data_IF_626116353289
#
_entry.id   IF_626116353289
#
_cell.length_a   1.000
_cell.length_b   1.000
_cell.length_c   1.000
_cell.angle_alpha   90.00
_cell.angle_beta   90.00
_cell.angle_gamma   90.00
#
_symmetry.space_group_name_H-M   'P 1'
#
loop_
_entity.id
_entity.type
_entity.pdbx_description
1 polymer ?
#
# COMPACT_ATOMS: atom_id res chain seq x y z
N UNK A 1 -25.54 25.93 7.51
CA UNK A 1 -25.62 24.39 8.31
C UNK A 1 -24.89 23.40 7.66
N UNK A 2 -24.17 22.85 7.20
CA UNK A 2 -23.77 21.39 6.53
C UNK A 2 -23.11 20.54 6.90
N UNK A 3 -23.51 19.62 7.28
CA UNK A 3 -23.31 18.46 7.72
C UNK A 3 -22.51 17.41 6.66
N UNK A 4 -21.71 17.14 6.50
CA UNK A 4 -20.85 16.14 5.73
C UNK A 4 -19.98 15.59 5.98
N UNK A 5 -20.32 14.69 7.25
CA UNK A 5 -19.61 13.23 7.69
C UNK A 5 -19.97 11.94 6.81
N UNK A 6 -19.26 11.60 6.35
CA UNK A 6 -19.48 10.57 5.46
C UNK A 6 -19.72 9.49 6.91
N UNK A 7 -20.27 9.06 7.02
CA UNK A 7 -20.73 8.09 7.93
C UNK A 7 -20.52 6.29 6.99
N UNK A 8 -19.39 5.83 7.64
CA UNK A 8 -19.73 4.44 7.27
C UNK A 8 -20.15 3.79 8.15
N UNK A 9 -21.48 3.54 7.84
CA UNK A 9 -22.63 2.53 7.96
C UNK A 9 -22.36 1.57 7.74
N UNK A 10 -22.13 0.09 9.04
CA UNK A 10 -22.30 -1.04 8.65
C UNK A 10 -23.67 -1.43 9.06
N UNK A 11 -24.78 -1.62 7.83
CA UNK A 11 -25.67 -2.25 7.83
C UNK A 11 -25.86 -4.36 8.35
N UNK A 12 -26.32 -4.34 9.95
CA UNK A 12 -26.27 -5.62 9.75
C UNK A 12 -28.21 -5.71 9.88
N UNK A 13 -28.83 -7.37 9.40
CA UNK A 13 -29.90 -7.35 9.39
C UNK A 13 -30.43 -7.27 10.82
N UNK A 14 -31.22 -6.21 11.30
CA UNK A 14 -32.02 -5.77 12.28
C UNK A 14 -31.40 -5.78 13.48
N UNK A 15 -30.34 -5.02 13.47
CA UNK A 15 -30.06 -4.27 15.01
C UNK A 15 -30.08 -2.58 14.49
N UNK A 16 -30.01 -2.25 13.51
CA UNK A 16 -29.78 -0.68 13.31
C UNK A 16 -28.35 -0.46 12.84
N UNK A 17 -28.07 1.04 12.61
CA UNK A 17 -26.70 1.49 11.91
C UNK A 17 -26.10 1.07 13.32
N UNK A 18 -24.94 0.70 13.34
CA UNK A 18 -23.72 0.73 14.32
C UNK A 18 -22.86 1.24 14.34
N UNK A 19 -22.37 2.92 14.46
CA UNK A 19 -20.83 3.44 14.31
C UNK A 19 -20.06 3.33 15.07
N UNK A 20 -18.83 2.67 14.40
CA UNK A 20 -18.10 2.02 14.91
C UNK A 20 -17.21 3.71 15.65
N UNK A 21 -16.98 3.76 17.21
CA UNK A 21 -16.54 4.94 17.76
C UNK A 21 -15.40 4.60 17.74
N UNK A 22 -14.48 3.94 17.27
CA UNK A 22 -13.00 4.00 17.13
C UNK A 22 -12.47 4.44 16.21
N UNK A 23 -13.33 4.47 15.25
CA UNK A 23 -12.96 4.72 13.69
C UNK A 23 -13.45 6.68 13.76
N UNK A 24 -13.55 6.97 14.86
CA UNK A 24 -14.12 8.40 14.88
C UNK A 24 -12.15 9.16 15.66
N UNK A 25 -11.82 8.08 16.16
CA UNK A 25 -10.10 8.62 16.37
C UNK A 25 -9.66 8.26 15.36
N UNK A 26 -9.63 7.91 14.64
CA UNK A 26 -9.04 7.63 12.61
C UNK A 26 -8.71 8.90 12.49
N UNK A 27 -7.15 10.42 12.44
CA UNK A 27 -7.40 11.17 11.84
C UNK A 27 -6.66 11.02 10.78
N UNK A 28 -6.66 9.63 9.82
CA UNK A 28 -5.91 9.43 8.97
C UNK A 28 -7.09 9.26 7.76
N UNK A 29 -6.84 10.72 6.51
CA UNK A 29 -7.82 10.16 5.21
C UNK A 29 -7.09 9.54 4.64
N UNK A 30 -8.17 8.46 4.15
CA UNK A 30 -7.92 7.36 3.03
C UNK A 30 -7.51 8.21 0.96
N UNK A 31 -8.25 9.52 1.55
CA UNK A 31 -7.76 9.85 0.16
C UNK A 31 -6.64 11.01 -0.17
N UNK A 32 -5.85 10.25 1.40
CA UNK A 32 -4.47 11.09 0.96
C UNK A 32 -3.67 9.82 0.65
N UNK A 33 -2.12 10.18 0.17
CA UNK A 33 -1.26 9.27 -0.08
C UNK A 33 -0.64 8.81 1.51
N UNK A 34 -0.87 7.52 1.81
CA UNK A 34 -1.31 6.88 2.78
C UNK A 34 0.58 6.63 3.39
N UNK A 35 1.05 7.56 4.25
CA UNK A 35 2.46 7.03 4.59
C UNK A 35 2.45 6.44 5.92
N UNK A 36 3.03 5.09 5.60
CA UNK A 36 2.85 4.33 6.82
C UNK A 36 3.60 4.55 8.06
N UNK A 37 4.69 5.06 7.61
CA UNK A 37 5.75 5.37 8.98
C UNK A 37 5.22 6.54 9.80
N UNK A 38 5.16 7.74 9.11
CA UNK A 38 4.58 8.87 9.68
C UNK A 38 3.09 8.38 10.33
N UNK A 39 2.35 7.40 9.68
CA UNK A 39 0.75 7.40 10.42
C UNK A 39 1.09 6.69 11.86
N UNK A 40 2.29 5.74 11.99
CA UNK A 40 2.67 4.45 13.00
C UNK A 40 3.10 5.78 14.21
N UNK A 41 4.01 6.51 13.67
CA UNK A 41 4.63 7.33 14.90
C UNK A 41 3.37 8.11 14.97
N UNK A 42 2.40 8.92 14.87
CA UNK A 42 1.42 9.73 15.12
C UNK A 42 0.41 9.15 16.33
N UNK A 43 0.25 7.55 16.41
CA UNK A 43 0.22 6.80 17.23
C UNK A 43 1.17 6.80 18.53
N UNK A 44 2.45 6.86 18.49
CA UNK A 44 2.98 7.17 19.48
C UNK A 44 4.08 6.19 19.67
N UNK A 45 3.68 4.87 18.52
CA UNK A 45 4.76 3.96 18.21
C UNK A 45 6.23 4.04 17.40
N UNK A 46 7.18 3.64 17.44
CA UNK A 46 8.46 3.52 16.50
C UNK A 46 8.15 2.56 15.52
N UNK A 47 7.42 3.21 14.39
CA UNK A 47 7.62 2.06 12.46
C UNK A 47 9.01 1.60 12.31
N UNK A 48 9.06 0.08 12.63
CA UNK A 48 10.47 -0.69 11.59
C UNK A 48 9.66 -1.42 10.39
N UNK A 49 10.87 -1.96 10.30
CA UNK A 49 10.47 -3.16 9.15
C UNK A 49 11.39 -4.26 9.39
N UNK A 50 10.73 -5.06 9.10
CA UNK A 50 11.66 -7.06 9.30
C UNK A 50 10.89 -7.54 8.18
N UNK A 51 11.66 -8.89 8.27
CA UNK A 51 11.46 -10.25 7.64
C UNK A 51 11.35 -9.97 5.99
N UNK A 52 12.06 -8.90 5.13
CA UNK A 52 12.39 -8.62 4.08
C UNK A 52 12.71 -9.35 3.02
N UNK A 53 11.72 -9.38 1.70
CA UNK A 53 12.09 -10.44 1.04
C UNK A 53 11.86 -9.97 -0.31
N UNK A 54 13.30 -9.94 -1.77
CA UNK A 54 13.41 -8.92 -2.47
C UNK A 54 13.48 -10.16 -3.58
N UNK A 55 12.53 -10.17 -4.23
CA UNK A 55 12.55 -11.00 -5.74
C UNK A 55 12.21 -10.27 -6.91
N UNK A 56 13.16 -10.54 -8.08
CA UNK A 56 12.81 -10.71 -9.44
C UNK A 56 12.02 -11.59 -10.24
N UNK A 57 10.63 -10.72 -10.26
CA UNK A 57 9.63 -11.49 -11.13
C UNK A 57 9.40 -10.72 -12.68
N UNK A 58 9.07 -11.36 -13.43
CA UNK A 58 8.09 -11.39 -15.05
C UNK A 58 6.56 -10.77 -14.80
N UNK A 59 6.85 -9.76 -15.38
CA UNK A 59 5.57 -9.37 -15.54
C UNK A 59 4.61 -10.33 -16.33
N UNK A 60 3.01 -10.75 -15.30
CA UNK A 60 1.85 -11.55 -16.11
C UNK A 60 1.05 -10.25 -16.79
N UNK A 61 0.21 -10.99 -17.61
CA UNK A 61 -0.98 -9.97 -18.05
C UNK A 61 -1.56 -8.69 -17.16
N UNK A 62 -1.99 -8.92 -15.82
CA UNK A 62 -2.46 -8.44 -15.10
C UNK A 62 -1.44 -7.55 -14.21
N UNK A 63 0.00 -8.26 -13.83
CA UNK A 63 0.51 -7.11 -13.62
C UNK A 63 1.16 -6.11 -14.54
N UNK A 64 1.40 -6.59 -15.79
CA UNK A 64 1.99 -5.30 -16.92
C UNK A 64 0.82 -4.67 -17.35
N UNK A 65 -0.46 -4.73 -17.30
CA UNK A 65 -1.10 -3.99 -16.96
C UNK A 65 -1.53 -3.15 -16.58
N UNK A 66 -1.77 -3.11 -14.48
CA UNK A 66 -1.58 -2.32 -13.70
C UNK A 66 -0.15 -1.61 -13.81
N UNK A 67 0.77 -2.03 -14.13
CA UNK A 67 2.30 -1.03 -14.30
C UNK A 67 2.58 -0.17 -15.34
N UNK A 68 1.43 -0.72 -16.45
CA UNK A 68 1.98 0.04 -17.98
C UNK A 68 3.26 -0.28 -18.07
N UNK A 69 3.34 -1.97 -18.36
CA UNK A 69 4.59 -2.38 -18.85
C UNK A 69 4.50 -3.28 -19.75
N UNK A 70 5.31 -4.32 -20.68
CA UNK A 70 4.67 -5.39 -21.36
C UNK A 70 4.73 -6.48 -20.34
N UNK A 71 4.06 -7.57 -21.41
CA UNK A 71 4.14 -9.16 -20.54
C UNK A 71 5.55 -9.47 -20.71
N UNK A 72 6.14 -10.37 -19.49
CA UNK A 72 7.87 -9.94 -19.09
C UNK A 72 8.41 -9.51 -18.81
N UNK A 73 8.19 -8.48 -18.77
CA UNK A 73 8.77 -7.35 -18.18
C UNK A 73 9.35 -7.37 -16.59
N UNK A 74 10.86 -7.26 -16.45
CA UNK A 74 11.08 -7.29 -14.88
C UNK A 74 10.63 -6.29 -13.80
N UNK A 75 10.04 -7.49 -13.16
CA UNK A 75 9.31 -6.42 -11.89
C UNK A 75 10.32 -6.89 -10.57
N UNK A 76 10.57 -6.16 -9.51
CA UNK A 76 11.28 -6.02 -8.27
C UNK A 76 9.98 -6.45 -7.57
N UNK A 77 9.78 -7.61 -6.58
CA UNK A 77 8.55 -7.60 -5.51
C UNK A 77 9.55 -7.95 -4.46
N UNK A 78 9.00 -6.50 -3.36
CA UNK A 78 8.99 -6.21 -1.94
C UNK A 78 8.74 -6.92 -1.56
N UNK A 79 8.75 -7.81 -0.64
CA UNK A 79 8.15 -8.18 0.69
C UNK A 79 8.53 -7.85 2.19
N UNK A 80 7.51 -6.78 3.14
CA UNK A 80 7.87 -6.78 4.12
C UNK A 80 7.20 -6.80 5.33
N UNK A 81 7.48 -6.92 6.39
CA UNK A 81 6.38 -6.31 7.69
C UNK A 81 6.65 -5.43 8.64
N UNK A 82 5.60 -4.39 8.58
CA UNK A 82 5.97 -3.31 9.40
C UNK A 82 5.39 -3.60 10.62
N UNK A 83 5.86 -3.15 11.93
CA UNK A 83 5.94 -3.47 13.28
C UNK A 83 5.79 -1.50 13.33
N UNK A 84 4.91 -2.12 14.59
CA UNK A 84 4.32 -0.45 15.49
C UNK A 84 5.09 -1.00 16.80
N UNK A 85 6.11 -0.38 17.33
CA UNK A 85 7.03 -1.05 18.23
C UNK A 85 7.85 -2.52 17.77
N UNK A 86 6.96 -3.86 18.68
CA UNK A 86 6.79 -5.13 18.92
C UNK A 86 5.85 -5.79 17.87
N UNK A 87 4.90 -5.17 17.59
CA UNK A 87 3.41 -5.60 17.19
C UNK A 87 3.74 -5.17 15.79
N UNK A 88 3.46 -6.37 14.51
CA UNK A 88 3.21 -6.42 13.15
C UNK A 88 1.71 -5.84 12.69
N UNK A 89 2.10 -4.26 12.16
CA UNK A 89 0.55 -4.06 11.89
C UNK A 89 0.14 -3.94 10.17
N UNK A 90 1.47 -4.28 9.23
CA UNK A 90 1.48 -4.27 8.00
C UNK A 90 2.00 -5.45 7.45
N UNK A 91 1.47 -6.02 6.38
CA UNK A 91 2.17 -6.55 5.68
C UNK A 91 2.26 -6.27 4.18
N UNK A 92 3.61 -5.25 3.55
CA UNK A 92 3.65 -4.99 2.40
C UNK A 92 4.19 -6.23 1.89
N UNK A 93 3.71 -5.63 0.16
CA UNK A 93 3.90 -6.87 -1.09
C UNK A 93 4.05 -5.20 -2.13
N UNK A 94 5.07 -4.81 -2.51
CA UNK A 94 5.40 -3.96 -3.01
C UNK A 94 5.97 -4.57 -4.74
N UNK A 95 5.35 -3.73 -5.64
CA UNK A 95 5.52 -4.50 -7.21
C UNK A 95 6.15 -3.40 -7.75
N UNK A 96 7.75 -3.02 -8.31
CA UNK A 96 8.31 -2.01 -8.96
C UNK A 96 9.20 -2.64 -10.15
N UNK A 97 8.34 -2.00 -11.33
CA UNK A 97 9.40 -1.77 -12.82
C UNK A 97 11.31 -1.81 -12.35
N UNK A 98 11.32 -3.38 -12.76
CA UNK A 98 12.73 -2.70 -12.78
C UNK A 98 13.68 -1.73 -13.59
N UNK A 99 13.08 -1.08 -13.97
CA UNK A 99 13.66 0.34 -15.25
C UNK A 99 13.44 1.32 -13.93
N UNK A 100 12.99 1.03 -13.22
CA UNK A 100 13.21 2.62 -12.48
C UNK A 100 14.40 2.56 -12.04
N UNK A 101 14.85 1.13 -11.49
CA UNK A 101 16.41 1.42 -10.99
C UNK A 101 17.40 1.79 -11.67
N UNK A 102 17.18 1.60 -13.53
CA UNK A 102 18.13 2.22 -14.41
C UNK A 102 19.03 1.05 -14.34
N UNK A 103 20.74 1.55 -14.09
CA UNK A 103 21.88 0.29 -13.91
C UNK A 103 22.08 0.25 -12.39
N UNK A 104 21.23 0.92 -11.18
CA UNK A 104 21.61 0.40 -10.32
C UNK A 104 21.33 -0.84 -9.54
N UNK A 105 22.23 -1.04 -8.68
CA UNK A 105 21.80 -3.30 -8.30
C UNK A 105 21.45 -2.69 -6.64
N UNK A 106 19.67 -2.79 -7.46
CA UNK A 106 18.47 -2.69 -5.88
C UNK A 106 18.52 -3.70 -5.19
N UNK A 107 19.87 -5.19 -5.13
CA UNK A 107 20.11 -5.65 -4.15
C UNK A 107 20.92 -4.88 -2.74
N UNK A 108 21.89 -3.86 -3.48
CA UNK A 108 22.00 -3.30 -2.39
C UNK A 108 21.81 -1.85 -1.63
N UNK A 109 20.63 -1.60 -1.87
CA UNK A 109 19.26 -0.47 -1.57
C UNK A 109 18.70 -1.25 -0.06
N UNK A 110 18.85 0.17 0.59
CA UNK A 110 17.98 0.00 2.04
C UNK A 110 16.83 -0.08 2.07
N UNK A 111 16.10 -1.20 2.03
CA UNK A 111 14.74 -1.75 1.96
C UNK A 111 14.10 -1.36 3.13
N UNK A 112 14.08 -1.19 4.69
CA UNK A 112 13.24 -0.80 5.95
C UNK A 112 12.85 0.42 5.71
N UNK A 113 13.14 1.25 4.57
CA UNK A 113 12.24 2.34 5.17
C UNK A 113 10.57 2.61 4.41
N UNK A 114 10.46 3.63 4.33
CA UNK A 114 9.20 3.83 4.30
C UNK A 114 9.47 3.61 1.94
N UNK A 115 8.50 2.98 1.44
CA UNK A 115 8.29 2.46 0.20
C UNK A 115 8.74 4.08 -0.51
N UNK A 116 7.86 4.79 -0.20
CA UNK A 116 7.73 6.38 -1.19
C UNK A 116 9.06 6.95 -1.07
N UNK A 117 10.10 7.25 0.44
CA UNK A 117 11.22 7.80 0.64
C UNK A 117 11.77 6.75 -0.27
N UNK A 118 11.76 5.81 -1.18
CA UNK A 118 13.19 4.41 -1.07
C UNK A 118 13.28 4.76 -2.74
N UNK A 119 11.48 5.07 -2.97
CA UNK A 119 11.50 5.29 -4.48
C UNK A 119 11.74 7.38 -5.16
N UNK A 120 11.78 8.00 -4.43
CA UNK A 120 12.14 9.21 -4.37
C UNK A 120 13.31 9.30 -4.08
N UNK A 121 14.22 8.83 -3.19
CA UNK A 121 15.88 8.58 -2.95
C UNK A 121 16.69 8.03 -4.39
N UNK A 122 16.14 6.78 -4.16
CA UNK A 122 17.04 6.47 -5.19
C UNK A 122 16.37 5.51 -6.46
N UNK A 123 14.89 6.12 -7.06
CA UNK A 123 14.91 6.14 -8.16
C UNK A 123 13.99 7.19 -8.84
N UNK A 124 14.66 8.80 -7.90
CA UNK A 124 13.99 9.55 -8.31
C UNK A 124 12.62 10.13 -9.21
N UNK A 125 11.53 8.62 -8.17
CA UNK A 125 9.93 9.10 -8.61
C UNK A 125 9.42 9.52 -7.42
N UNK A 126 8.68 10.64 -8.11
CA UNK A 126 8.24 11.13 -6.88
C UNK A 126 6.22 10.94 -7.01
N UNK A 127 6.05 10.12 -6.12
CA UNK A 127 4.35 9.75 -6.25
C UNK A 127 3.23 10.58 -5.74
N UNK A 128 2.21 11.09 -7.04
CA UNK A 128 1.71 12.25 -6.84
C UNK A 128 -0.04 11.78 -6.75
N UNK A 129 -0.40 10.62 -7.15
CA UNK A 129 -1.42 10.14 -7.06
C UNK A 129 -1.89 8.73 -6.81
N UNK A 130 -2.31 7.72 -5.85
CA UNK A 130 -3.28 6.65 -5.79
C UNK A 130 -4.06 6.50 -6.09
N UNK A 131 -4.45 5.19 -6.42
CA UNK A 131 -6.31 4.43 -6.56
C UNK A 131 -6.00 2.94 -5.67
N UNK A 132 -6.59 3.13 -4.80
CA UNK A 132 -7.00 2.26 -3.69
C UNK A 132 -7.88 1.31 -3.49
N UNK A 133 -8.18 -0.28 -3.62
CA UNK A 133 -9.18 -0.91 -3.53
C UNK A 133 -9.01 -1.31 -2.21
N UNK A 134 -10.32 -1.11 -0.95
CA UNK A 134 -10.14 -1.91 -0.17
C UNK A 134 -10.85 -2.91 -0.09
N UNK A 135 -10.83 -4.17 1.01
CA UNK A 135 -11.31 -5.47 0.96
C UNK A 135 -11.14 -6.05 2.00
N UNK A 136 -11.93 -6.75 2.92
CA UNK A 136 -11.81 -7.63 3.92
C UNK A 136 -10.96 -8.58 3.09
N UNK A 137 -9.53 -9.59 4.16
CA UNK A 137 -9.45 -10.28 3.35
C UNK A 137 -8.82 -11.30 5.23
N UNK A 138 -8.94 -12.40 4.85
CA UNK A 138 -8.52 -13.26 6.05
C UNK A 138 -6.90 -13.18 5.96
N UNK A 139 -6.05 -12.87 4.71
CA UNK A 139 -4.85 -13.45 4.43
C UNK A 139 -4.58 -15.19 3.73
N UNK A 140 -3.46 -15.40 3.96
CA UNK A 140 -3.38 -16.51 3.02
C UNK A 140 -2.56 -17.26 4.75
N UNK A 141 -2.10 -18.40 4.85
CA UNK A 141 -1.38 -18.82 6.00
C UNK A 141 0.08 -18.09 5.85
N UNK A 142 0.80 -17.74 5.46
CA UNK A 142 1.98 -17.33 5.25
C UNK A 142 1.85 -15.48 5.91
N UNK A 143 0.78 -15.33 5.53
CA UNK A 143 0.49 -13.77 5.93
C UNK A 143 0.05 -13.96 7.10
N UNK A 144 -1.17 -14.86 7.66
CA UNK A 144 -1.22 -15.11 9.12
C UNK A 144 -0.44 -15.39 10.03
N UNK A 145 0.79 -16.01 9.92
CA UNK A 145 2.04 -16.60 10.52
C UNK A 145 2.60 -15.46 10.71
N UNK A 146 2.83 -14.65 9.58
CA UNK A 146 4.00 -13.38 10.06
C UNK A 146 3.35 -12.19 10.39
N UNK A 147 2.07 -12.27 10.55
CA UNK A 147 1.17 -10.82 11.24
C UNK A 147 0.67 -11.22 12.71
N UNK A 148 1.00 -12.76 12.68
CA UNK A 148 0.66 -12.82 14.50
C UNK A 148 -0.93 -13.30 14.16
N UNK A 149 -1.92 -13.53 13.31
CA UNK A 149 -3.34 -13.47 13.41
C UNK A 149 -3.81 -14.58 13.87
N UNK A 150 -4.74 -14.64 14.98
CA UNK A 150 -5.68 -15.85 15.19
C UNK A 150 -6.70 -16.30 14.23
N UNK A 151 -6.55 -17.62 13.82
CA UNK A 151 -7.67 -18.35 12.91
C UNK A 151 -9.37 -17.48 12.93
N UNK A 152 -9.16 -17.05 11.56
CA UNK A 152 -10.46 -16.68 11.06
C UNK A 152 -10.55 -14.81 11.74
N UNK A 153 -9.30 -14.57 11.92
CA UNK A 153 -8.90 -12.81 12.13
C UNK A 153 -9.12 -12.17 10.57
N UNK A 154 -9.66 -10.79 10.68
CA UNK A 154 -9.58 -9.80 9.02
C UNK A 154 -9.37 -9.17 9.25
N UNK A 155 -8.22 -8.86 8.32
CA UNK A 155 -7.15 -7.71 7.85
C UNK A 155 -8.21 -6.85 7.03
N UNK A 156 -7.79 -6.15 6.96
CA UNK A 156 -7.71 -4.69 5.76
C UNK A 156 -6.73 -5.06 4.38
N UNK A 157 -7.25 -5.46 3.34
CA UNK A 157 -6.54 -5.20 2.19
C UNK A 157 -6.68 -4.07 1.61
N UNK A 158 -5.54 -3.25 1.52
CA UNK A 158 -5.16 -2.27 0.29
C UNK A 158 -4.58 -2.59 -0.72
N UNK A 159 -5.15 -2.93 -1.98
CA UNK A 159 -4.80 -3.38 -3.61
C UNK A 159 -4.47 -1.83 -3.92
N UNK A 160 -3.28 -1.05 -4.43
CA UNK A 160 -3.05 0.30 -4.62
C UNK A 160 -2.30 0.35 -5.98
N UNK A 161 -2.40 1.27 -6.79
CA UNK A 161 -1.86 1.41 -8.18
C UNK A 161 -1.39 2.71 -7.63
N UNK A 162 -0.18 3.07 -7.85
CA UNK A 162 0.64 4.38 -7.44
C UNK A 162 1.07 4.88 -8.46
N UNK A 163 0.74 6.30 -9.21
CA UNK A 163 0.79 6.84 -10.35
C UNK A 163 1.97 8.15 -10.45
N UNK A 164 2.73 8.06 -10.73
CA UNK A 164 3.85 9.22 -10.57
C UNK A 164 3.56 10.75 -11.69
N UNK A 165 4.56 11.92 -11.52
CA UNK A 165 3.55 12.79 -12.15
C UNK A 165 3.58 12.69 -13.64
N UNK A 166 4.91 12.06 -14.33
CA UNK A 166 4.87 11.61 -15.49
C UNK A 166 3.62 10.98 -16.49
N UNK A 167 3.08 10.10 -15.85
CA UNK A 167 1.57 9.72 -16.00
C UNK A 167 0.38 10.70 -16.30
N UNK A 168 0.12 12.03 -15.47
CA UNK A 168 -0.64 12.67 -15.90
C UNK A 168 -0.70 13.28 -17.40
N UNK A 169 0.42 13.48 -18.05
CA UNK A 169 0.55 14.41 -19.35
C UNK A 169 0.65 13.61 -20.39
N UNK A 170 0.01 11.96 -20.45
CA UNK A 170 -0.35 11.29 -21.89
C UNK A 170 -1.73 10.71 -22.00
N UNK A 171 -2.85 12.14 -21.36
CA UNK A 171 -4.15 11.36 -22.10
C UNK A 171 -4.47 12.72 -23.05
N UNK A 172 -4.51 11.95 -24.21
CA UNK A 172 -5.08 13.26 -25.34
C UNK A 172 -5.83 13.39 -25.14
N UNK A 173 -5.85 14.82 -24.93
CA UNK A 173 -7.06 16.08 -24.72
C UNK A 173 -8.63 15.40 -26.39
N UNK A 174 -9.42 15.39 -25.95
CA UNK A 174 -10.63 14.72 -27.06
C UNK A 174 -10.25 16.28 -27.95
N UNK A 175 -10.03 16.39 -28.95
CA UNK A 175 -10.18 17.60 -29.76
C UNK A 175 -11.94 16.81 -30.63
N UNK A 176 -12.35 17.96 -30.57
CA UNK A 176 -13.68 18.19 -31.55
C UNK A 176 -13.40 17.56 -32.45
#
# INVERSE_FOLDING_TARGET
>A
PSLVGSEMCIRDSGIGTVVNRAVLGLRSRLDQKLEYYPLIRSFGSYPHADGIQVMLLRAGEEMAHALALEVGDEVICIKKRILADTTPVIYSIDYLPRSLFGNRDYTRIDLTGDIFEILEQECHQQISSNVAHLKASCGDEAIRVAMRLAPGEAMLLLDEVCFNRCLLYTSPSPRD
#
